data_IF_166802011637
#
_entry.id   IF_166802011637
#
_cell.length_a   1.000
_cell.length_b   1.000
_cell.length_c   1.000
_cell.angle_alpha   90.00
_cell.angle_beta   90.00
_cell.angle_gamma   90.00
#
_symmetry.space_group_name_H-M   'P 1'
#
loop_
_entity.id
_entity.type
_entity.pdbx_description
1 polymer ?
#
# COMPACT_ATOMS: atom_id res chain seq x y z
N UNK A 1 48.66 12.86 -16.95
CA UNK A 1 49.03 13.68 -18.26
C UNK A 1 47.38 13.18 -18.83
N UNK A 2 47.06 14.41 -19.10
CA UNK A 2 45.27 14.27 -20.06
C UNK A 2 46.07 14.74 -21.34
N UNK A 3 45.09 14.06 -22.49
CA UNK A 3 44.53 14.67 -23.24
C UNK A 3 43.87 13.91 -24.35
N UNK A 4 42.73 13.93 -25.70
CA UNK A 4 41.60 14.09 -24.89
C UNK A 4 40.29 13.12 -26.11
N UNK A 5 39.28 13.42 -26.20
CA UNK A 5 38.03 12.94 -27.04
C UNK A 5 38.22 13.25 -28.36
N UNK A 6 37.58 12.22 -28.85
CA UNK A 6 37.17 12.92 -30.42
C UNK A 6 35.53 12.33 -30.61
N UNK A 7 34.74 12.89 -30.90
CA UNK A 7 33.27 12.72 -31.15
C UNK A 7 33.40 13.03 -32.70
N UNK A 8 32.11 11.58 -32.98
CA UNK A 8 32.34 11.77 -34.86
C UNK A 8 30.18 11.36 -34.82
N UNK A 9 29.48 12.29 -34.85
CA UNK A 9 28.24 12.58 -35.54
C UNK A 9 28.05 12.28 -36.97
N UNK A 10 27.58 11.58 -37.56
CA UNK A 10 27.12 11.81 -39.07
C UNK A 10 25.50 11.74 -39.00
N UNK A 11 24.88 12.43 -39.66
CA UNK A 11 23.60 12.66 -40.08
C UNK A 11 23.51 13.26 -41.36
N UNK A 12 22.77 12.70 -42.78
CA UNK A 12 22.45 13.24 -43.75
C UNK A 12 21.73 12.33 -44.55
N UNK A 13 20.85 12.12 -45.48
CA UNK A 13 19.56 12.53 -45.83
C UNK A 13 19.17 12.13 -47.54
N UNK A 14 17.99 11.38 -47.65
CA UNK A 14 17.29 11.76 -49.15
C UNK A 14 17.78 11.08 -49.93
N UNK A 15 17.38 10.31 -50.69
CA UNK A 15 15.98 10.52 -51.88
C UNK A 15 15.70 9.06 -52.75
N UNK A 16 14.01 9.43 -53.25
CA UNK A 16 12.98 8.58 -53.52
C UNK A 16 13.45 7.93 -55.10
N UNK A 17 12.27 7.39 -55.25
CA UNK A 17 11.78 7.11 -56.37
C UNK A 17 10.40 5.71 -56.53
N UNK A 18 9.21 5.96 -56.76
CA UNK A 18 8.27 4.84 -56.85
C UNK A 18 8.41 4.35 -57.83
N UNK A 19 7.26 3.82 -58.87
CA UNK A 19 5.77 4.26 -58.84
C UNK A 19 4.80 2.47 -58.74
N UNK A 20 3.49 3.36 -58.00
CA UNK A 20 2.10 2.94 -59.24
C UNK A 20 1.60 1.59 -59.02
N UNK A 21 0.01 1.59 -58.48
CA UNK A 21 -0.88 0.71 -58.26
C UNK A 21 -1.71 -0.31 -57.82
N UNK A 22 -2.74 -0.44 -57.46
CA UNK A 22 -3.89 -0.11 -58.26
C UNK A 22 -4.97 -0.08 -57.21
N UNK A 23 -6.00 0.17 -57.04
CA UNK A 23 -7.66 0.21 -56.46
C UNK A 23 -7.66 -0.01 -55.38
N UNK A 24 -9.57 -0.16 -54.95
CA UNK A 24 -9.97 0.49 -53.76
C UNK A 24 -10.93 0.18 -52.73
N UNK A 25 -10.84 0.83 -51.57
CA UNK A 25 -12.00 1.23 -51.07
C UNK A 25 -13.19 0.12 -50.61
N UNK A 26 -13.21 0.25 -48.88
CA UNK A 26 -14.44 0.14 -48.15
C UNK A 26 -14.60 0.66 -47.17
N UNK A 27 -15.44 0.91 -46.12
CA UNK A 27 -15.70 2.45 -46.11
C UNK A 27 -15.49 1.73 -44.18
N UNK A 28 -14.41 2.55 -43.88
CA UNK A 28 -13.95 2.91 -42.45
C UNK A 28 -15.48 3.42 -41.61
N UNK A 29 -16.19 2.32 -40.79
CA UNK A 29 -16.77 2.81 -39.45
C UNK A 29 -15.71 3.16 -38.50
N UNK A 30 -15.84 4.08 -37.25
CA UNK A 30 -15.27 4.01 -36.84
C UNK A 30 -14.38 3.26 -35.70
N UNK A 31 -13.32 2.83 -35.98
CA UNK A 31 -12.78 1.89 -34.94
C UNK A 31 -12.83 2.25 -33.05
N UNK A 32 -13.75 1.71 -32.76
CA UNK A 32 -13.99 1.63 -31.41
C UNK A 32 -12.23 1.33 -30.73
N UNK A 33 -11.60 2.88 -30.44
CA UNK A 33 -10.05 2.71 -29.85
C UNK A 33 -10.91 2.07 -28.41
N UNK A 34 -10.41 1.01 -28.26
CA UNK A 34 -10.53 0.41 -26.71
C UNK A 34 -9.61 1.10 -26.52
N UNK A 35 -9.61 1.80 -24.98
CA UNK A 35 -8.53 2.74 -24.16
C UNK A 35 -8.01 1.26 -23.38
N UNK A 36 -6.62 1.95 -22.46
CA UNK A 36 -6.29 1.17 -21.74
C UNK A 36 -7.42 0.64 -20.79
N UNK A 37 -7.04 -0.33 -20.45
CA UNK A 37 -8.25 -1.42 -19.22
C UNK A 37 -7.66 -0.95 -18.49
N UNK A 38 -8.39 -0.27 -17.53
CA UNK A 38 -8.03 0.58 -16.01
C UNK A 38 -7.80 -1.16 -15.18
N UNK A 39 -6.06 -0.94 -14.80
CA UNK A 39 -5.74 -1.37 -13.71
C UNK A 39 -6.21 -1.24 -12.59
N UNK A 40 -7.59 -1.87 -12.47
CA UNK A 40 -8.69 -2.62 -11.18
C UNK A 40 -7.80 -2.84 -10.26
N UNK A 41 -7.46 -1.60 -9.21
CA UNK A 41 -6.78 -2.20 -7.51
C UNK A 41 -7.24 -3.02 -7.16
N UNK A 42 -6.51 -3.87 -6.46
CA UNK A 42 -7.38 -5.39 -6.02
C UNK A 42 -7.53 -4.74 -4.41
N UNK A 43 -9.24 -5.33 -4.69
CA UNK A 43 -9.96 -5.05 -2.99
C UNK A 43 -9.58 -5.75 -1.97
N UNK A 44 -8.84 -5.34 -1.32
CA UNK A 44 -8.75 -5.76 0.09
C UNK A 44 -10.01 -5.90 0.63
N UNK A 45 -10.50 -6.92 0.49
CA UNK A 45 -11.58 -7.03 1.38
C UNK A 45 -11.78 -8.17 2.23
N UNK A 46 -10.69 -8.54 3.23
CA UNK A 46 -10.45 -9.75 4.28
C UNK A 46 -10.25 -9.20 5.39
N UNK A 47 -11.30 -9.25 6.19
CA UNK A 47 -11.59 -8.55 7.14
C UNK A 47 -10.34 -9.84 8.07
N UNK A 48 -9.47 -9.05 8.77
CA UNK A 48 -7.90 -10.19 9.51
C UNK A 48 -8.48 -11.15 10.20
N UNK A 49 -9.42 -11.04 10.87
CA UNK A 49 -10.51 -12.31 12.09
C UNK A 49 -10.97 -13.67 10.94
N UNK A 50 -11.03 -13.26 9.54
CA UNK A 50 -11.20 -14.37 9.12
C UNK A 50 -9.92 -14.83 8.68
N UNK A 51 -8.70 -14.85 9.06
CA UNK A 51 -7.76 -15.61 8.21
C UNK A 51 -6.93 -16.16 9.15
N UNK A 52 -7.04 -17.48 8.84
CA UNK A 52 -6.14 -18.75 9.45
C UNK A 52 -4.95 -18.86 9.77
N UNK A 53 -4.65 -17.93 10.14
CA UNK A 53 -3.18 -17.74 10.58
C UNK A 53 -2.61 -18.48 11.05
N UNK A 54 -1.38 -19.33 10.62
CA UNK A 54 -0.60 -20.28 10.78
C UNK A 54 0.18 -19.42 12.24
N UNK A 55 0.49 -19.90 13.57
CA UNK A 55 1.19 -19.41 14.31
C UNK A 55 2.59 -20.21 14.33
N UNK A 56 3.54 -19.50 14.14
CA UNK A 56 5.04 -19.98 14.45
C UNK A 56 5.06 -20.69 15.79
N UNK A 57 6.04 -21.75 15.75
CA UNK A 57 6.41 -22.67 17.07
C UNK A 57 7.25 -21.40 17.86
N UNK A 58 7.19 -21.73 19.35
CA UNK A 58 8.21 -21.10 19.99
C UNK A 58 9.07 -22.38 20.88
N UNK A 59 8.13 -22.90 21.07
CA UNK A 59 9.16 -24.47 21.92
C UNK A 59 9.70 -25.45 20.87
N UNK A 60 9.91 -25.17 19.56
CA UNK A 60 10.80 -26.22 18.70
C UNK A 60 11.58 -24.70 17.98
N UNK A 61 13.05 -25.06 17.41
CA UNK A 61 13.65 -23.86 16.66
C UNK A 61 14.54 -24.96 15.91
N UNK A 62 15.28 -24.49 15.38
CA UNK A 62 16.45 -24.82 14.23
C UNK A 62 17.74 -25.67 14.93
N UNK A 63 18.39 -26.76 14.33
CA UNK A 63 19.27 -27.21 14.90
C UNK A 63 20.12 -26.48 15.20
N UNK A 64 20.74 -26.07 14.35
CA UNK A 64 21.66 -24.75 14.02
C UNK A 64 21.33 -23.99 15.30
N UNK A 65 22.50 -24.13 16.28
CA UNK A 65 22.29 -22.87 17.50
C UNK A 65 22.60 -21.22 16.80
N UNK A 66 23.17 -21.27 16.30
CA UNK A 66 23.75 -19.86 15.19
C UNK A 66 22.48 -19.27 14.86
N UNK A 67 22.20 -20.01 13.99
CA UNK A 67 20.36 -19.90 13.30
C UNK A 67 19.25 -19.87 14.16
N UNK A 68 19.54 -20.67 15.33
CA UNK A 68 18.11 -20.31 16.35
C UNK A 68 18.22 -19.02 17.38
N UNK A 69 19.63 -18.85 17.71
CA UNK A 69 19.88 -17.76 18.54
C UNK A 69 19.55 -15.99 17.75
N UNK A 70 18.59 -16.27 16.56
CA UNK A 70 18.19 -14.97 16.29
C UNK A 70 16.75 -14.72 16.20
N UNK A 71 16.05 -15.97 16.66
CA UNK A 71 14.61 -15.75 16.40
C UNK A 71 14.33 -17.06 17.67
N UNK A 72 13.32 -16.64 18.53
CA UNK A 72 12.73 -17.12 19.11
C UNK A 72 11.21 -17.56 18.53
N UNK A 73 10.82 -17.40 17.54
CA UNK A 73 9.61 -18.00 16.80
C UNK A 73 9.66 -18.33 15.16
N UNK A 74 9.34 -19.95 15.09
CA UNK A 74 9.50 -20.31 13.72
C UNK A 74 8.69 -21.17 13.01
N UNK A 75 8.58 -20.42 11.64
CA UNK A 75 7.36 -21.43 11.22
C UNK A 75 8.52 -22.96 10.82
N UNK A 76 7.95 -23.62 10.63
CA UNK A 76 8.68 -25.12 9.87
C UNK A 76 7.88 -26.28 9.67
N UNK A 77 8.86 -26.99 8.22
CA UNK A 77 8.06 -27.94 7.39
C UNK A 77 8.40 -29.12 8.59
N UNK A 78 6.95 -30.04 7.88
CA UNK A 78 7.29 -31.01 8.78
C UNK A 78 7.85 -32.36 8.96
N UNK A 79 9.25 -32.34 7.76
CA UNK A 79 10.36 -33.31 8.24
C UNK A 79 11.04 -32.11 9.26
N UNK A 80 11.17 -31.09 9.67
CA UNK A 80 12.07 -29.93 10.61
C UNK A 80 12.95 -30.11 9.26
N UNK A 81 13.09 -29.47 8.40
CA UNK A 81 14.46 -29.14 7.74
C UNK A 81 14.37 -27.76 7.17
N UNK A 82 13.65 -27.43 7.16
CA UNK A 82 13.34 -26.40 6.30
C UNK A 82 12.77 -25.30 7.45
N UNK A 83 13.17 -24.17 8.08
CA UNK A 83 12.04 -23.47 8.96
C UNK A 83 12.33 -21.89 8.47
N UNK A 84 11.49 -20.96 8.50
CA UNK A 84 11.73 -19.22 8.58
C UNK A 84 11.12 -18.71 9.86
N UNK A 85 11.74 -17.88 9.91
CA UNK A 85 11.84 -16.94 11.09
C UNK A 85 11.60 -15.44 10.17
N UNK A 86 10.26 -14.69 10.21
CA UNK A 86 9.78 -13.55 9.90
C UNK A 86 10.38 -12.60 11.24
N UNK A 87 9.80 -11.40 11.60
CA UNK A 87 9.80 -10.35 12.19
C UNK A 87 8.32 -10.85 12.69
N UNK A 88 7.38 -9.95 13.93
CA UNK A 88 6.44 -10.39 13.72
C UNK A 88 5.32 -9.98 13.07
N UNK A 89 5.71 -9.16 11.84
CA UNK A 89 4.53 -9.42 10.81
C UNK A 89 5.09 -9.18 9.50
N UNK A 90 4.05 -9.43 8.50
CA UNK A 90 4.70 -9.43 7.13
C UNK A 90 3.84 -8.36 6.24
N UNK A 91 4.30 -7.42 5.32
CA UNK A 91 4.05 -6.36 4.86
C UNK A 91 3.34 -6.43 3.01
N UNK A 92 2.94 -5.85 2.52
CA UNK A 92 2.62 -5.90 1.02
C UNK A 92 3.55 -4.69 0.72
N UNK A 93 4.65 -5.05 -0.35
CA UNK A 93 5.07 -4.01 -1.10
C UNK A 93 6.51 -3.29 -0.36
N UNK A 94 6.83 -2.07 -1.22
CA UNK A 94 8.07 -1.45 -0.64
C UNK A 94 9.64 -2.51 -0.78
N UNK A 95 10.33 -1.90 0.59
CA UNK A 95 11.61 -2.91 0.82
C UNK A 95 11.15 -4.67 0.80
N UNK A 96 10.03 -4.90 1.29
CA UNK A 96 9.57 -6.39 1.44
C UNK A 96 9.98 -6.52 2.83
N UNK A 97 9.87 -8.13 3.25
CA UNK A 97 10.24 -8.40 4.68
C UNK A 97 11.23 -9.22 4.80
N UNK A 98 12.16 -8.76 5.66
CA UNK A 98 12.98 -9.86 5.84
C UNK A 98 12.68 -11.16 6.65
N UNK A 99 13.18 -11.96 6.07
CA UNK A 99 13.20 -13.47 6.37
C UNK A 99 14.26 -13.95 6.23
N UNK A 100 14.60 -14.89 7.91
CA UNK A 100 16.03 -15.77 8.06
C UNK A 100 15.27 -17.15 7.47
N UNK A 101 16.08 -18.02 6.93
CA UNK A 101 15.40 -19.47 6.94
C UNK A 101 16.82 -20.26 7.30
N UNK A 102 16.64 -21.40 8.06
CA UNK A 102 17.11 -22.84 7.89
C UNK A 102 16.98 -23.99 7.11
N UNK A 103 17.84 -23.91 5.89
CA UNK A 103 17.34 -24.28 5.05
C UNK A 103 18.49 -25.62 4.50
N UNK A 104 17.59 -26.79 3.84
CA UNK A 104 18.79 -27.70 3.03
C UNK A 104 18.75 -27.15 1.47
N UNK A 105 20.24 -27.28 1.28
CA UNK A 105 20.27 -27.36 -0.21
C UNK A 105 20.64 -26.10 0.13
N UNK A 106 20.90 -25.39 -1.32
CA UNK A 106 21.50 -23.71 -1.63
C UNK A 106 20.56 -22.89 -1.88
N UNK A 107 19.35 -22.49 -1.81
CA UNK A 107 18.35 -21.51 -1.73
C UNK A 107 16.91 -22.02 -1.26
N UNK A 108 16.22 -21.20 -0.93
CA UNK A 108 15.14 -20.89 -0.68
C UNK A 108 14.21 -20.23 -2.17
N UNK A 109 13.04 -21.20 -2.73
CA UNK A 109 12.03 -20.30 -3.63
C UNK A 109 10.62 -20.14 -2.58
N UNK A 110 10.25 -19.19 -2.62
CA UNK A 110 8.60 -19.20 -2.55
C UNK A 110 7.75 -18.59 -3.05
N UNK A 111 6.68 -19.14 -3.21
CA UNK A 111 5.53 -18.81 -3.73
C UNK A 111 4.07 -18.24 -2.90
N UNK A 112 3.10 -18.34 -3.52
CA UNK A 112 1.51 -17.90 -2.77
C UNK A 112 0.52 -17.62 -3.43
N UNK A 113 -0.45 -18.11 -2.47
CA UNK A 113 -1.58 -17.61 -3.08
C UNK A 113 -2.49 -16.67 -2.30
N UNK A 114 -3.45 -15.59 -2.73
CA UNK A 114 -4.39 -14.97 -1.96
C UNK A 114 -5.43 -15.41 -1.57
N UNK A 115 -5.86 -16.19 -0.61
CA UNK A 115 -7.04 -16.92 -0.14
C UNK A 115 -8.56 -16.75 -0.34
N UNK A 116 -8.32 -14.94 -0.24
CA UNK A 116 -9.80 -14.37 -0.34
C UNK A 116 -9.30 -13.08 -1.32
N UNK A 117 -10.11 -13.01 -2.48
CA UNK A 117 -9.79 -11.91 -3.21
C UNK A 117 -9.27 -11.95 -4.85
N UNK A 118 -8.97 -11.22 -5.51
CA UNK A 118 -8.53 -11.76 -7.25
C UNK A 118 -7.42 -11.92 -7.17
N UNK A 119 -6.79 -13.31 -7.10
CA UNK A 119 -5.54 -13.99 -7.12
C UNK A 119 -5.15 -13.47 -8.26
N UNK A 120 -5.56 -13.22 -9.20
CA UNK A 120 -4.63 -13.06 -10.81
C UNK A 120 -4.35 -11.68 -10.97
N UNK A 121 -5.08 -11.31 -10.39
CA UNK A 121 -4.40 -9.19 -9.79
C UNK A 121 -3.51 -8.99 -8.90
N UNK A 122 -3.78 -9.91 -7.98
CA UNK A 122 -2.56 -9.94 -6.97
C UNK A 122 -1.51 -10.36 -7.18
N UNK A 123 -1.02 -11.01 -8.26
CA UNK A 123 0.54 -11.63 -8.76
C UNK A 123 0.80 -13.03 -7.48
N UNK A 124 2.17 -12.67 -7.51
CA UNK A 124 3.28 -13.78 -6.73
C UNK A 124 3.59 -13.24 -5.37
N UNK A 125 3.72 -13.81 -4.44
CA UNK A 125 5.02 -13.15 -3.88
C UNK A 125 6.60 -13.50 -4.31
N UNK A 126 7.70 -13.06 -4.13
CA UNK A 126 8.83 -12.86 -5.13
C UNK A 126 9.88 -12.94 -3.78
N UNK A 127 11.02 -13.45 -4.03
CA UNK A 127 12.17 -13.52 -2.86
C UNK A 127 13.69 -13.03 -3.27
N UNK A 128 13.99 -12.36 -2.71
CA UNK A 128 15.57 -11.39 -3.08
C UNK A 128 16.13 -12.02 -2.06
N UNK A 129 17.82 -11.92 -2.39
CA UNK A 129 18.75 -11.86 -0.87
C UNK A 129 20.09 -12.06 -1.94
N UNK A 130 20.94 -11.68 -0.42
CA UNK A 130 22.35 -11.97 -0.79
C UNK A 130 23.03 -13.28 -1.32
N UNK A 131 23.67 -13.63 -1.65
CA UNK A 131 24.41 -14.50 -2.64
C UNK A 131 25.89 -14.55 -1.87
N UNK A 132 26.12 -16.17 -1.40
CA UNK A 132 27.20 -16.72 -0.49
C UNK A 132 26.45 -17.29 0.74
N UNK A 133 25.32 -17.53 1.18
CA UNK A 133 24.82 -18.04 2.07
C UNK A 133 24.58 -19.71 1.60
N UNK A 134 25.47 -20.13 0.60
CA UNK A 134 24.89 -21.52 0.48
C UNK A 134 25.65 -22.51 1.50
N UNK A 135 26.64 -21.86 2.04
CA UNK A 135 27.46 -22.89 3.22
C UNK A 135 27.27 -22.50 4.56
N UNK A 136 26.49 -21.36 4.62
CA UNK A 136 26.04 -20.71 6.43
C UNK A 136 25.78 -21.73 6.85
N UNK A 137 23.98 -22.67 6.21
CA UNK A 137 22.85 -23.62 6.61
C UNK A 137 22.03 -22.96 6.94
N UNK A 138 21.99 -20.91 6.69
CA UNK A 138 21.05 -20.00 7.10
C UNK A 138 21.19 -19.46 5.76
N UNK A 139 20.21 -18.47 5.56
CA UNK A 139 19.91 -17.48 4.08
C UNK A 139 18.92 -16.29 5.21
N UNK A 140 19.82 -15.36 4.88
CA UNK A 140 18.83 -14.05 5.11
C UNK A 140 18.32 -13.45 3.95
N UNK A 141 17.19 -13.37 3.62
CA UNK A 141 15.91 -12.48 2.10
C UNK A 141 15.28 -11.85 2.62
N UNK A 142 14.55 -11.17 1.81
CA UNK A 142 13.35 -10.50 1.36
C UNK A 142 12.23 -10.98 1.07
N UNK A 143 11.77 -11.48 1.30
CA UNK A 143 10.27 -11.45 0.82
C UNK A 143 8.99 -10.52 0.66
N UNK A 144 8.67 -10.01 -0.65
CA UNK A 144 7.95 -9.33 -1.00
C UNK A 144 6.35 -9.76 -1.40
N UNK A 145 5.57 -9.24 -0.68
CA UNK A 145 3.78 -9.90 -1.16
C UNK A 145 3.40 -8.49 -1.85
N UNK A 146 3.15 -8.36 -2.98
CA UNK A 146 2.43 -7.62 -3.70
C UNK A 146 1.28 -6.54 -3.46
N UNK A 147 0.35 -7.26 -2.83
CA UNK A 147 -1.00 -6.38 -1.96
C UNK A 147 -1.17 -7.69 -0.51
N UNK A 148 -1.58 -6.33 0.50
CA UNK A 148 -2.34 -6.81 1.59
C UNK A 148 -3.22 -8.08 1.49
N UNK A 149 -3.63 -8.78 2.78
CA UNK A 149 -4.67 -9.90 2.57
C UNK A 149 -3.81 -11.11 3.01
N UNK A 150 -4.73 -11.87 2.82
CA UNK A 150 -4.66 -13.49 3.95
C UNK A 150 -3.91 -14.39 2.49
N UNK A 151 -2.22 -14.37 2.64
CA UNK A 151 -1.26 -15.39 2.33
C UNK A 151 -1.47 -16.63 2.42
N UNK A 152 -1.47 -17.79 2.03
CA UNK A 152 -1.42 -19.44 1.75
C UNK A 152 0.08 -19.20 1.31
N UNK A 153 1.35 -19.17 1.85
CA UNK A 153 2.67 -19.25 1.53
C UNK A 153 3.21 -20.90 1.75
N UNK A 154 4.17 -21.01 0.07
CA UNK A 154 4.86 -22.49 0.35
C UNK A 154 5.86 -21.77 0.12
N UNK A 155 7.09 -22.21 1.03
CA UNK A 155 8.30 -21.96 0.42
C UNK A 155 8.89 -23.42 0.94
N UNK A 156 9.76 -23.63 -0.69
CA UNK A 156 10.56 -24.81 -0.66
C UNK A 156 11.89 -24.98 -0.77
N UNK A 157 12.56 -25.73 -0.24
CA UNK A 157 14.08 -26.15 -0.52
C UNK A 157 14.81 -27.17 -0.45
N UNK A 158 15.35 -27.87 -1.50
CA UNK A 158 15.63 -29.45 -2.08
C UNK A 158 14.13 -29.90 -1.84
N UNK A 159 14.31 -30.89 -0.95
CA UNK A 159 12.60 -31.25 -1.03
C UNK A 159 11.80 -31.61 -0.13
N UNK A 160 12.10 -30.59 0.80
CA UNK A 160 11.46 -29.81 2.41
C UNK A 160 10.61 -28.87 1.77
N UNK A 161 9.41 -29.01 1.77
CA UNK A 161 8.21 -27.80 2.00
C UNK A 161 7.64 -27.06 3.25
N UNK A 162 7.88 -26.15 3.17
CA UNK A 162 6.98 -25.47 4.56
C UNK A 162 5.61 -24.46 4.00
N UNK A 163 4.25 -25.03 4.73
CA UNK A 163 3.51 -24.39 4.12
C UNK A 163 2.82 -23.14 5.56
N UNK A 164 2.52 -22.36 5.07
CA UNK A 164 2.27 -21.09 6.52
C UNK A 164 1.04 -20.16 5.83
N UNK A 165 0.19 -19.93 6.79
CA UNK A 165 -0.94 -19.14 6.55
C UNK A 165 -0.69 -17.70 7.01
N UNK A 166 -0.15 -16.78 6.64
CA UNK A 166 0.21 -15.01 6.74
C UNK A 166 -0.57 -14.21 6.55
N UNK A 167 -1.43 -13.26 7.46
CA UNK A 167 -1.83 -12.42 7.13
C UNK A 167 -0.61 -11.03 6.45
N UNK A 168 -0.68 -10.36 5.44
CA UNK A 168 -0.17 -9.87 5.24
C UNK A 168 -0.76 -8.02 5.33
N UNK A 169 0.02 -7.77 5.74
CA UNK A 169 -0.66 -5.89 6.57
C UNK A 169 -0.11 -5.15 5.32
N UNK A 170 -1.24 -3.83 5.10
CA UNK A 170 -0.29 -3.08 4.18
C UNK A 170 0.60 -2.54 5.19
N UNK A 171 1.71 -2.07 4.10
CA UNK A 171 2.62 -1.15 5.09
C UNK A 171 2.25 -0.12 5.33
N UNK A 172 1.33 1.00 4.61
CA UNK A 172 0.93 1.90 4.47
C UNK A 172 -0.71 2.09 4.43
N UNK A 173 -1.72 2.73 5.19
CA UNK A 173 -3.02 2.69 4.55
C UNK A 173 -3.24 3.88 3.45
N UNK A 174 -2.63 3.60 1.79
CA UNK A 174 -2.50 4.34 1.06
C UNK A 174 -3.45 5.33 0.86
N UNK A 175 -2.87 6.91 0.87
CA UNK A 175 -3.63 8.02 0.68
C UNK A 175 -4.47 7.62 -0.48
N UNK A 176 -5.53 8.47 -1.25
CA UNK A 176 -6.56 8.91 -1.97
C UNK A 176 -5.23 9.05 -3.18
N UNK A 177 -5.09 8.21 -4.54
CA UNK A 177 -4.28 8.51 -5.46
C UNK A 177 -4.89 9.98 -6.25
N UNK A 178 -4.96 11.03 -5.41
CA UNK A 178 -5.73 12.08 -6.02
C UNK A 178 -4.59 13.35 -5.90
N UNK A 179 -5.22 14.15 -7.10
CA UNK A 179 -4.03 15.74 -6.91
C UNK A 179 -4.19 16.51 -5.92
N UNK A 180 -3.71 17.15 -5.09
CA UNK A 180 -3.91 18.17 -4.20
C UNK A 180 -2.78 19.31 -3.73
N UNK A 181 -2.54 19.78 -5.33
CA UNK A 181 -1.47 21.03 -5.56
C UNK A 181 -2.10 22.16 -5.01
N UNK A 182 -3.12 22.63 -4.73
CA UNK A 182 -3.87 23.41 -4.09
C UNK A 182 -5.43 23.20 -3.61
N UNK A 183 -6.03 24.03 -2.71
CA UNK A 183 -7.22 23.95 -2.43
C UNK A 183 -8.45 23.34 -3.43
N UNK A 184 -8.15 24.27 -3.86
CA UNK A 184 -9.57 24.05 -5.13
C UNK A 184 -9.52 22.97 -5.79
N UNK A 185 -8.12 22.52 -6.34
CA UNK A 185 -8.39 20.81 -6.81
C UNK A 185 -8.73 20.00 -6.01
N UNK A 186 -7.82 20.01 -4.60
CA UNK A 186 -8.55 19.10 -3.68
C UNK A 186 -9.60 18.65 -3.24
N UNK A 187 -10.16 20.07 -3.25
CA UNK A 187 -12.15 19.86 -3.09
C UNK A 187 -12.56 19.73 -4.18
N UNK A 188 -12.28 19.76 -5.55
CA UNK A 188 -13.00 18.75 -6.37
C UNK A 188 -12.51 17.69 -6.76
N UNK A 189 -11.33 17.28 -6.52
CA UNK A 189 -11.08 15.55 -6.20
C UNK A 189 -11.24 14.79 -5.23
N UNK A 190 -11.82 15.34 -4.39
CA UNK A 190 -11.97 14.37 -2.90
C UNK A 190 -13.82 14.33 -3.49
N UNK A 191 -13.76 13.04 -3.34
CA UNK A 191 -15.39 12.60 -2.68
C UNK A 191 -16.34 12.90 -1.73
N UNK A 192 -16.06 13.19 -0.65
CA UNK A 192 -16.31 14.27 0.72
C UNK A 192 -14.94 15.05 1.00
N UNK A 193 -15.96 16.31 1.69
CA UNK A 193 -14.97 17.59 2.52
C UNK A 193 -15.70 17.38 3.62
N UNK A 194 -15.70 17.53 4.81
CA UNK A 194 -16.06 17.86 5.99
C UNK A 194 -14.97 17.99 7.02
N UNK A 195 -15.86 18.64 8.40
CA UNK A 195 -15.81 18.49 9.80
C UNK A 195 -16.27 17.02 9.98
N UNK A 196 -15.45 16.52 10.84
CA UNK A 196 -15.90 15.29 11.60
C UNK A 196 -15.34 15.41 13.29
N UNK A 197 -15.74 14.85 14.76
CA UNK A 197 -15.50 14.44 15.17
C UNK A 197 -15.10 13.22 15.96
N UNK A 198 -13.89 12.74 16.11
CA UNK A 198 -13.46 11.16 16.92
C UNK A 198 -14.56 10.81 17.66
N UNK A 199 -15.47 9.81 17.29
CA UNK A 199 -16.43 9.38 18.15
C UNK A 199 -15.89 8.18 19.03
N UNK A 200 -15.18 7.75 18.34
CA UNK A 200 -14.67 5.90 18.70
C UNK A 200 -12.90 6.24 18.54
N UNK A 201 -11.95 5.81 19.06
CA UNK A 201 -10.36 5.28 18.34
C UNK A 201 -10.38 4.01 19.08
N UNK A 202 -9.97 3.48 18.45
CA UNK A 202 -9.74 1.68 18.70
C UNK A 202 -8.72 1.49 18.27
N UNK A 203 -8.07 0.17 18.59
CA UNK A 203 -6.95 -0.23 18.51
C UNK A 203 -7.41 -1.50 17.04
N UNK A 204 -6.88 -1.13 15.52
CA UNK A 204 -6.71 -1.69 14.69
C UNK A 204 -6.18 -2.99 14.48
N UNK A 205 -5.09 -2.37 13.19
CA UNK A 205 -3.88 -3.43 13.02
C UNK A 205 -3.00 -2.62 14.13
N UNK A 206 -2.11 -3.58 14.65
CA UNK A 206 -0.77 -3.06 15.11
C UNK A 206 -0.09 -1.78 14.33
N UNK A 207 0.03 -0.56 14.87
CA UNK A 207 0.84 0.27 14.67
C UNK A 207 -0.57 1.43 14.20
N UNK A 208 -1.27 0.77 13.73
CA UNK A 208 -2.71 1.45 13.06
C UNK A 208 -3.73 2.05 13.68
N UNK A 209 -4.51 2.97 13.66
CA UNK A 209 -5.59 2.90 14.74
C UNK A 209 -7.14 3.30 14.03
N UNK A 210 -8.05 2.37 14.17
CA UNK A 210 -9.40 2.39 13.50
C UNK A 210 -9.97 3.97 14.07
N UNK A 211 -10.48 4.82 13.29
CA UNK A 211 -11.20 5.99 13.89
C UNK A 211 -13.00 6.10 13.11
N UNK A 212 -14.18 5.83 14.37
CA UNK A 212 -14.82 5.99 13.62
C UNK A 212 -15.39 7.58 14.19
N UNK A 213 -15.76 8.58 13.16
CA UNK A 213 -15.77 9.66 12.97
C UNK A 213 -17.42 10.00 12.54
N UNK A 214 -17.81 10.95 13.29
CA UNK A 214 -18.87 11.84 13.17
C UNK A 214 -18.74 13.15 12.39
N UNK A 215 -19.50 12.84 11.24
CA UNK A 215 -19.57 14.19 10.60
C UNK A 215 -20.36 15.37 11.69
N UNK A 216 -19.93 16.36 11.17
CA UNK A 216 -20.54 17.57 12.09
C UNK A 216 -20.63 18.86 10.36
N UNK A 217 -19.81 19.40 9.83
CA UNK A 217 -20.29 19.96 8.71
C UNK A 217 -19.84 19.58 7.76
N UNK A 218 -20.73 18.95 6.40
CA UNK A 218 -20.52 18.50 5.12
C UNK A 218 -20.38 19.68 4.39
N UNK A 219 -19.41 19.89 4.01
CA UNK A 219 -19.69 21.15 2.58
C UNK A 219 -19.17 20.09 0.96
N UNK A 220 -18.73 18.73 1.12
CA UNK A 220 -18.98 18.34 0.39
C UNK A 220 -19.17 17.07 0.40
N UNK A 221 -20.19 16.15 0.10
CA UNK A 221 -20.47 14.26 0.53
C UNK A 221 -21.75 13.69 -0.84
N UNK A 222 -21.02 12.64 -0.67
CA UNK A 222 -21.92 11.85 -1.57
C UNK A 222 -23.58 11.29 -0.67
N UNK A 223 -24.99 11.36 -1.49
CA UNK A 223 -25.66 11.22 -0.41
C UNK A 223 -25.83 10.15 -0.09
N UNK A 224 -25.03 8.91 -0.04
CA UNK A 224 -24.82 7.35 0.91
C UNK A 224 -24.28 7.97 1.81
N UNK A 225 -23.56 9.08 1.93
CA UNK A 225 -22.76 9.23 3.21
C UNK A 225 -24.14 9.71 4.57
N UNK A 226 -24.76 8.72 5.35
CA UNK A 226 -25.61 8.64 6.09
C UNK A 226 -25.41 8.46 7.50
N UNK A 227 -24.32 8.29 7.65
CA UNK A 227 -23.91 7.66 8.91
C UNK A 227 -21.93 8.60 9.36
N UNK A 228 -21.64 7.76 10.52
CA UNK A 228 -20.11 7.38 10.67
C UNK A 228 -19.44 6.98 9.28
N UNK A 229 -18.15 7.54 9.65
CA UNK A 229 -17.00 7.30 8.19
C UNK A 229 -15.72 7.08 9.58
N UNK A 230 -15.44 5.42 8.91
CA UNK A 230 -14.69 4.38 9.71
C UNK A 230 -13.26 4.96 8.58
N UNK A 231 -12.16 5.61 9.38
CA UNK A 231 -11.16 5.98 8.92
C UNK A 231 -9.78 4.85 9.62
N UNK A 232 -8.72 4.19 8.60
CA UNK A 232 -8.12 3.84 9.15
C UNK A 232 -6.51 4.35 9.05
N UNK A 233 -5.72 5.13 10.12
CA UNK A 233 -4.62 5.90 10.42
C UNK A 233 -3.40 4.86 10.83
N UNK A 234 -2.42 5.49 10.05
CA UNK A 234 -0.79 5.10 10.43
C UNK A 234 -0.52 5.85 11.54
N UNK A 235 -0.09 5.17 12.94
CA UNK A 235 0.47 5.69 13.64
C UNK A 235 1.86 6.26 13.49
N UNK A 236 2.73 6.04 12.38
CA UNK A 236 4.13 6.35 12.46
C UNK A 236 3.84 7.65 11.55
N UNK A 237 2.67 7.83 10.77
CA UNK A 237 2.88 8.95 9.81
C UNK A 237 1.69 10.15 10.40
N UNK A 238 1.10 9.83 11.41
CA UNK A 238 -0.35 10.60 11.91
C UNK A 238 -0.35 10.50 13.37
N UNK A 239 -0.38 11.80 14.22
CA UNK A 239 -0.44 12.37 15.32
C UNK A 239 -1.33 11.07 16.39
N UNK A 240 -0.83 10.08 17.11
CA UNK A 240 -1.78 9.40 17.89
C UNK A 240 -3.52 10.04 17.85
N UNK A 241 -4.57 9.68 17.36
CA UNK A 241 -5.51 10.23 17.25
C UNK A 241 -6.21 9.95 18.84
N UNK A 242 -7.50 11.32 18.93
CA UNK A 242 -7.76 10.45 20.47
C UNK A 242 -9.65 10.55 20.47
N UNK A 243 -10.20 9.95 21.38
CA UNK A 243 -12.00 10.20 20.70
C UNK A 243 -12.07 11.89 21.71
N UNK A 244 -12.82 12.62 20.50
CA UNK A 244 -13.38 13.50 21.00
C UNK A 244 -12.37 15.12 19.64
N UNK A 245 -11.15 14.58 19.76
CA UNK A 245 -10.96 15.40 18.49
C UNK A 245 -11.25 15.60 17.54
N UNK A 246 -11.47 16.93 17.04
CA UNK A 246 -12.06 17.44 15.77
C UNK A 246 -11.22 17.50 14.92
N UNK A 247 -11.56 17.14 13.59
CA UNK A 247 -10.91 17.14 12.60
C UNK A 247 -11.24 17.54 10.79
N UNK A 248 -10.72 18.46 10.20
CA UNK A 248 -10.80 18.59 8.84
C UNK A 248 -10.36 17.48 7.71
N UNK A 249 -11.34 17.02 7.47
CA UNK A 249 -11.14 15.66 6.27
C UNK A 249 -11.51 16.02 4.53
N UNK A 250 -10.08 15.64 3.76
CA UNK A 250 -10.28 15.35 2.31
C UNK A 250 -10.52 13.82 1.96
N UNK A 251 -11.58 13.68 1.46
CA UNK A 251 -11.97 12.00 1.75
C UNK A 251 -12.11 11.53 -0.24
N UNK A 252 -11.66 10.61 -0.19
CA UNK A 252 -12.08 9.78 -1.75
C UNK A 252 -12.44 8.28 -0.92
N UNK A 253 -13.06 8.00 -2.21
CA UNK A 253 -14.01 6.39 -1.83
C UNK A 253 -14.30 5.79 -3.48
N UNK A 254 -13.48 5.07 -3.88
CA UNK A 254 -14.13 4.33 -4.90
C UNK A 254 -15.02 3.17 -4.96
N UNK A 255 -16.24 3.53 -5.58
CA UNK A 255 -17.68 2.12 -4.99
C UNK A 255 -17.89 1.95 -3.77
N UNK A 256 -17.33 0.69 -2.93
CA UNK A 256 -17.57 0.43 -1.86
C UNK A 256 -16.53 0.14 -1.03
N UNK A 257 -15.35 0.82 -1.47
CA UNK A 257 -13.97 0.74 -0.65
C UNK A 257 -13.81 1.70 0.71
N UNK A 258 -13.39 0.92 1.13
CA UNK A 258 -12.92 1.91 2.80
C UNK A 258 -12.62 3.86 2.26
N UNK A 259 -13.24 4.84 2.93
CA UNK A 259 -12.90 6.12 2.87
C UNK A 259 -11.06 5.90 2.65
N UNK A 260 -10.26 7.12 2.21
CA UNK A 260 -8.97 6.87 2.06
C UNK A 260 -8.78 8.80 2.08
N UNK A 261 -7.93 9.38 3.01
CA UNK A 261 -7.24 10.36 2.71
C UNK A 261 -6.74 10.97 1.88
N UNK A 262 -7.15 12.31 0.94
CA UNK A 262 -6.64 12.63 -0.04
C UNK A 262 -5.14 13.37 0.48
N UNK A 263 -4.37 13.22 0.34
CA UNK A 263 -3.06 13.21 0.78
C UNK A 263 -2.64 14.43 2.33
N UNK A 264 -2.67 13.33 2.77
CA UNK A 264 -2.49 13.08 4.67
C UNK A 264 -1.79 14.03 4.91
N UNK A 265 -0.53 14.39 4.37
CA UNK A 265 0.57 15.38 4.95
C UNK A 265 0.26 16.83 4.58
N UNK A 266 -0.73 17.58 4.25
CA UNK A 266 -0.69 18.45 3.24
C UNK A 266 -2.50 18.96 3.90
N UNK A 267 -3.17 17.84 3.91
CA UNK A 267 -4.71 18.13 4.22
C UNK A 267 -5.54 17.77 5.48
N UNK A 268 -4.87 16.95 6.20
CA UNK A 268 -5.53 15.93 7.42
C UNK A 268 -4.68 16.96 8.38
N UNK A 269 -5.83 17.83 9.45
CA UNK A 269 -5.66 18.40 10.32
C UNK A 269 -6.51 17.94 11.60
N UNK A 270 -5.99 18.29 12.94
CA UNK A 270 -6.73 18.71 14.17
C UNK A 270 -7.47 20.05 14.58
N UNK A 271 -8.63 19.93 14.68
CA UNK A 271 -9.41 21.09 15.20
C UNK A 271 -9.11 21.26 16.93
N UNK A 272 -8.34 22.28 17.36
CA UNK A 272 -8.53 22.72 18.80
C UNK A 272 -9.58 23.41 19.12
N UNK A 273 -9.82 23.22 20.51
CA UNK A 273 -10.77 23.98 21.38
C UNK A 273 -11.24 25.50 21.17
N UNK A 274 -9.70 26.28 20.37
CA UNK A 274 -10.01 27.51 20.21
C UNK A 274 -10.37 27.85 18.67
N UNK A 275 -10.18 26.78 17.85
CA UNK A 275 -10.83 26.80 16.68
C UNK A 275 -9.13 26.60 15.60
N UNK A 276 -8.34 27.11 15.99
CA UNK A 276 -7.20 26.60 15.54
C UNK A 276 -6.72 25.45 14.35
N UNK A 277 -6.37 25.30 13.78
CA UNK A 277 -6.08 24.16 12.65
C UNK A 277 -4.50 23.76 12.75
N UNK A 278 -4.37 22.45 13.23
CA UNK A 278 -2.89 21.91 13.54
C UNK A 278 -2.64 20.79 12.48
N UNK A 279 -1.88 20.40 11.62
CA UNK A 279 -1.43 19.49 10.99
C UNK A 279 -1.46 18.04 11.73
N UNK A 280 -2.16 17.27 11.68
CA UNK A 280 -2.19 15.97 11.71
C UNK A 280 -1.01 15.17 11.75
N UNK A 281 -0.43 15.27 10.34
CA UNK A 281 0.73 14.38 9.87
C UNK A 281 1.73 14.44 10.80
N UNK A 282 2.98 13.80 11.26
CA UNK A 282 3.87 13.86 11.76
C UNK A 282 4.95 14.08 11.06
N UNK A 283 5.08 13.60 9.57
CA UNK A 283 5.63 14.40 8.36
C UNK A 283 4.98 15.44 8.08
N UNK A 284 5.82 17.01 8.40
CA UNK A 284 4.93 17.95 7.59
C UNK A 284 5.36 18.41 6.12
N UNK A 285 4.23 18.42 5.86
CA UNK A 285 3.72 19.31 4.52
C UNK A 285 3.19 20.53 4.70
N UNK A 286 3.65 21.74 3.29
CA UNK A 286 2.81 22.74 4.15
C UNK A 286 1.26 22.66 3.33
N UNK A 287 0.30 22.69 4.44
CA UNK A 287 -0.90 22.83 4.68
C UNK A 287 -1.38 23.59 3.36
N UNK A 288 -2.69 23.26 3.05
CA UNK A 288 -3.05 23.25 1.56
C UNK A 288 -4.32 24.70 2.69
N UNK A 289 -4.54 24.59 3.38
CA UNK A 289 -5.81 25.19 3.89
C UNK A 289 -5.42 26.53 5.06
N UNK A 290 -6.39 27.20 5.14
CA UNK A 290 -6.13 28.41 6.21
C UNK A 290 -5.85 27.87 7.38
N UNK A 291 -5.01 28.80 8.09
CA UNK A 291 -4.95 28.32 9.65
C UNK A 291 -6.18 28.08 10.60
N UNK A 292 -7.15 28.75 10.50
CA UNK A 292 -8.16 29.52 11.04
C UNK A 292 -9.49 28.54 10.58
N UNK A 293 -10.19 28.08 11.44
CA UNK A 293 -11.28 27.30 10.89
C UNK A 293 -12.26 27.65 9.98
N UNK A 294 -12.13 29.49 10.93
CA UNK A 294 -13.95 29.91 10.14
C UNK A 294 -13.25 30.42 9.26
N UNK A 295 -12.26 30.95 8.28
CA UNK A 295 -11.57 31.31 7.11
C UNK A 295 -11.80 29.94 6.46
N UNK A 296 -11.09 28.78 7.04
CA UNK A 296 -11.67 27.49 5.93
C UNK A 296 -12.78 27.22 6.25
N UNK A 297 -13.86 27.56 6.42
CA UNK A 297 -15.38 27.54 6.07
C UNK A 297 -16.00 28.03 5.42
N UNK A 298 -15.20 30.20 5.88
CA UNK A 298 -15.39 30.74 4.55
C UNK A 298 -15.55 29.79 3.20
N UNK A 299 -14.56 29.54 2.94
CA UNK A 299 -13.51 29.31 1.61
C UNK A 299 -13.91 28.08 1.00
N UNK A 300 -14.59 27.00 2.18
CA UNK A 300 -14.77 25.52 1.86
C UNK A 300 -16.57 25.69 1.10
N UNK A 301 -16.76 27.10 2.13
CA UNK A 301 -18.39 27.01 1.25
C UNK A 301 -18.49 27.60 -0.05
N UNK A 302 -17.45 28.50 -0.30
CA UNK A 302 -17.34 29.39 -1.41
C UNK A 302 -16.62 28.16 -2.69
N UNK A 303 -16.27 27.30 -2.69
CA UNK A 303 -15.85 26.35 -3.68
C UNK A 303 -17.39 25.03 -3.65
N UNK A 304 -18.24 24.75 -2.73
CA UNK A 304 -19.19 24.16 -3.02
C UNK A 304 -20.48 24.77 -3.21
N UNK A 305 -20.59 26.18 -3.63
CA UNK A 305 -21.77 27.20 -4.05
C UNK A 305 -21.68 26.77 -5.57
#
# INVERSE_FOLDING_TARGET
>A
MIRPLVVALATALLAACGPLGDSPGAPSGPARTLGPAAVGTPTVGVAFADCPITNPTSDEHPRNANTAAFSRAWYTSPDRLLWASAGDRFWAGGSGNKVLWERPGSKVSVSGKLLLGDAKAAGVPTITGPEGYENLGYQASTVTFPVPGCWDVEARAATSVLEFVAFVYPREYAPAAKSCVDLKGTFANSDAVLQASAFAVTDDLPGFAAMRLSPKIKYKAPADLTGFIDLHVDLGEIAPPRAGDGYVLFLAREGTEPWQIVCPFRTLATIDGGGAIHPAALRTGQPIFPADVRELDQTLRSLGS
#
